data_IF_263283504580
#
_entry.id   IF_263283504580
#
_cell.length_a   1.000
_cell.length_b   1.000
_cell.length_c   1.000
_cell.angle_alpha   90.00
_cell.angle_beta   90.00
_cell.angle_gamma   90.00
#
_symmetry.space_group_name_H-M   'P 1'
#
loop_
_entity.id
_entity.type
_entity.pdbx_description
1 polymer ?
#
# COMPACT_ATOMS: atom_id res chain seq x y z
N UNK A 1 4.32 7.33 13.05
CA UNK A 1 4.20 7.49 11.33
C UNK A 1 2.80 7.86 10.99
N UNK A 2 2.30 8.84 10.64
CA UNK A 2 1.12 9.78 10.08
C UNK A 2 -0.18 8.90 10.44
N UNK A 3 -0.09 7.70 9.72
CA UNK A 3 -1.36 6.58 9.27
C UNK A 3 -2.02 6.06 10.83
N UNK A 4 -1.15 6.06 11.38
CA UNK A 4 -1.46 4.92 12.27
C UNK A 4 -0.89 4.98 14.03
N UNK A 5 -0.05 6.47 14.05
CA UNK A 5 0.40 6.49 15.20
C UNK A 5 1.57 5.83 15.97
N UNK A 6 2.20 4.96 15.15
CA UNK A 6 3.54 4.37 15.66
C UNK A 6 4.62 5.20 15.77
N UNK A 7 5.19 4.95 16.71
CA UNK A 7 6.89 5.48 16.82
C UNK A 7 7.32 4.71 15.62
N UNK A 8 8.60 5.47 15.46
CA UNK A 8 9.82 4.89 14.58
C UNK A 8 10.10 3.12 15.28
N UNK A 9 10.22 2.77 16.38
CA UNK A 9 10.93 2.59 17.03
C UNK A 9 9.40 1.07 17.03
N UNK A 10 8.67 1.23 17.24
CA UNK A 10 7.26 0.32 17.25
C UNK A 10 7.09 -0.32 16.01
N UNK A 11 7.00 0.44 15.06
CA UNK A 11 7.04 0.39 13.65
C UNK A 11 8.48 -0.86 13.14
N UNK A 12 9.66 -0.29 13.24
CA UNK A 12 10.93 -1.18 12.90
C UNK A 12 10.83 -2.90 13.98
N UNK A 13 9.97 -2.72 15.16
CA UNK A 13 9.98 -3.72 15.86
C UNK A 13 8.78 -4.91 15.44
N UNK A 14 7.24 -4.34 14.96
CA UNK A 14 6.74 -4.96 14.17
C UNK A 14 6.90 -5.24 12.75
N UNK A 15 8.40 -4.89 12.08
CA UNK A 15 8.51 -5.16 10.86
C UNK A 15 9.85 -6.34 11.61
N UNK A 16 10.35 -6.28 12.21
CA UNK A 16 11.10 -7.31 12.46
C UNK A 16 10.71 -8.30 13.11
N UNK A 17 9.62 -8.63 13.85
CA UNK A 17 8.75 -10.03 14.22
C UNK A 17 8.05 -10.42 13.05
N UNK A 18 7.69 -9.42 12.02
CA UNK A 18 6.95 -10.08 10.64
C UNK A 18 8.15 -10.72 9.64
N UNK A 19 8.92 -10.41 9.64
CA UNK A 19 10.60 -11.26 9.10
C UNK A 19 10.91 -12.49 10.31
N UNK A 20 10.86 -12.17 11.41
CA UNK A 20 11.85 -13.55 11.95
C UNK A 20 10.59 -14.53 12.68
N UNK A 21 9.71 -13.84 13.04
CA UNK A 21 8.79 -14.78 13.94
C UNK A 21 7.37 -15.31 13.01
N UNK A 22 7.18 -13.95 12.29
CA UNK A 22 6.00 -14.85 11.22
C UNK A 22 6.31 -14.97 9.62
N UNK A 23 7.53 -14.72 9.41
CA UNK A 23 8.01 -14.98 8.08
C UNK A 23 6.98 -14.80 6.97
N UNK A 24 6.31 -13.53 7.20
CA UNK A 24 5.14 -12.99 6.40
C UNK A 24 5.79 -11.89 5.03
N UNK A 25 7.15 -11.48 5.78
CA UNK A 25 7.47 -10.35 4.52
C UNK A 25 8.99 -10.97 4.63
N UNK A 26 9.41 -10.45 3.69
CA UNK A 26 11.18 -10.90 3.34
C UNK A 26 11.92 -9.32 3.76
N UNK A 27 13.88 -10.24 4.16
CA UNK A 27 14.73 -9.44 4.46
C UNK A 27 14.13 -7.84 4.90
N UNK A 28 13.64 -7.46 5.81
CA UNK A 28 13.57 -5.94 6.45
C UNK A 28 14.93 -4.79 6.71
N UNK A 29 16.47 -5.46 6.59
CA UNK A 29 17.45 -4.62 6.90
C UNK A 29 17.53 -4.17 5.35
N UNK A 30 16.89 -3.46 5.10
CA UNK A 30 17.47 -3.14 3.31
C UNK A 30 16.99 -1.66 3.35
N UNK A 31 17.55 -1.04 2.62
CA UNK A 31 17.31 0.41 2.03
C UNK A 31 16.74 0.70 0.61
N UNK A 32 16.79 -0.78 -0.21
CA UNK A 32 16.47 -0.94 -1.36
C UNK A 32 15.41 -0.80 -1.74
N UNK A 33 14.92 -0.16 -2.62
CA UNK A 33 13.26 0.23 -3.39
C UNK A 33 13.13 -0.55 -4.86
N UNK A 34 13.80 -1.60 -4.94
CA UNK A 34 14.09 -2.72 -6.21
C UNK A 34 13.71 -4.15 -6.15
N UNK A 35 12.84 -4.68 -6.94
CA UNK A 35 12.56 -6.27 -6.94
C UNK A 35 13.86 -6.35 -8.11
N UNK A 36 14.37 -8.08 -7.73
CA UNK A 36 14.61 -8.33 -8.94
C UNK A 36 14.09 -8.89 -9.72
N UNK A 37 14.03 -8.91 -10.83
CA UNK A 37 13.38 -8.86 -12.39
C UNK A 37 12.99 -10.43 -12.65
N UNK A 38 13.67 -11.45 -11.60
CA UNK A 38 13.40 -12.61 -11.53
C UNK A 38 12.18 -13.18 -10.93
N UNK A 39 12.03 -12.15 -9.95
CA UNK A 39 11.36 -12.47 -8.92
C UNK A 39 9.08 -11.88 -9.42
N UNK A 40 9.40 -10.95 -11.02
CA UNK A 40 8.29 -11.43 -11.54
C UNK A 40 7.23 -12.10 -11.73
N UNK A 41 7.91 -13.58 -11.91
CA UNK A 41 7.55 -14.52 -12.28
C UNK A 41 6.27 -15.56 -10.81
N UNK A 42 7.03 -14.99 -9.82
CA UNK A 42 6.37 -15.73 -8.35
C UNK A 42 5.34 -14.49 -7.84
N UNK A 43 4.94 -13.11 -8.73
CA UNK A 43 4.19 -12.47 -8.18
C UNK A 43 3.06 -12.41 -8.09
N UNK A 44 2.11 -13.88 -9.26
CA UNK A 44 1.15 -14.44 -9.24
C UNK A 44 0.56 -15.27 -7.50
N UNK A 45 1.90 -15.68 -7.07
CA UNK A 45 2.24 -16.84 -6.04
C UNK A 45 1.59 -15.68 -4.70
N UNK A 46 2.16 -14.93 -4.71
CA UNK A 46 2.24 -13.73 -3.65
C UNK A 46 1.27 -13.20 -3.89
N UNK A 47 0.66 -12.66 -4.99
CA UNK A 47 -0.79 -12.08 -4.66
C UNK A 47 -1.89 -13.10 -4.26
N UNK A 48 -2.16 -13.81 -5.30
CA UNK A 48 -3.08 -15.24 -4.34
C UNK A 48 -3.23 -15.17 -2.93
N UNK A 49 -1.93 -15.18 -2.21
CA UNK A 49 -2.08 -15.52 -0.87
C UNK A 49 -2.27 -14.09 0.05
N UNK A 50 -1.79 -13.15 -0.61
CA UNK A 50 -2.55 -11.73 -0.08
C UNK A 50 -3.74 -11.10 -0.86
N UNK A 51 -4.61 -11.78 -1.68
CA UNK A 51 -5.59 -11.54 -1.98
C UNK A 51 -6.48 -11.96 -1.04
N UNK A 52 -6.50 -13.02 -0.63
CA UNK A 52 -7.37 -13.74 0.24
C UNK A 52 -7.71 -12.99 1.32
N UNK A 53 -6.71 -11.75 2.18
CA UNK A 53 -7.15 -11.13 2.65
C UNK A 53 -7.56 -9.84 2.11
N UNK A 54 -7.16 -9.04 1.22
CA UNK A 54 -7.02 -7.97 0.43
C UNK A 54 -8.17 -8.36 -0.64
N UNK A 55 -9.39 -8.96 -0.35
CA UNK A 55 -9.74 -9.25 -1.18
C UNK A 55 -10.41 -8.15 -2.23
N UNK A 56 -11.25 -7.19 -1.68
CA UNK A 56 -11.02 -5.78 -2.48
C UNK A 56 -10.22 -4.99 -3.65
N UNK A 57 -9.03 -5.97 -2.78
CA UNK A 57 -8.06 -5.34 -3.79
C UNK A 57 -7.45 -6.33 -4.85
N UNK A 58 -7.92 -7.42 -4.62
CA UNK A 58 -7.77 -7.96 -5.69
C UNK A 58 -7.87 -7.66 -7.21
N UNK A 59 -9.19 -7.57 -6.98
CA UNK A 59 -10.03 -7.27 -8.25
C UNK A 59 -9.52 -5.89 -9.21
N UNK A 60 -8.80 -5.31 -8.65
CA UNK A 60 -7.76 -4.13 -9.29
C UNK A 60 -6.38 -4.70 -9.93
N UNK A 61 -5.92 -5.67 -9.18
CA UNK A 61 -4.34 -6.28 -9.21
C UNK A 61 -4.55 -7.19 -10.82
N UNK A 62 -3.44 -7.13 -11.55
CA UNK A 62 -2.95 -7.96 -12.59
C UNK A 62 -1.10 -8.15 -12.57
N UNK A 63 -1.29 -10.13 -12.48
CA UNK A 63 0.45 -9.58 -12.29
C UNK A 63 1.08 -9.64 -13.80
N UNK A 64 0.51 -9.40 -14.95
CA UNK A 64 1.03 -8.85 -16.03
C UNK A 64 1.68 -7.64 -16.29
N UNK A 65 0.95 -6.73 -15.32
CA UNK A 65 1.86 -5.63 -14.77
C UNK A 65 3.03 -5.61 -14.35
N UNK A 66 4.29 -4.90 -15.40
CA UNK A 66 5.54 -4.82 -14.84
C UNK A 66 6.01 -3.49 -14.91
N UNK A 67 6.38 -2.80 -13.65
CA UNK A 67 6.75 -1.70 -13.49
C UNK A 67 8.59 -1.82 -13.25
N UNK A 68 8.74 -0.05 -13.51
CA UNK A 68 10.52 -0.05 -13.67
C UNK A 68 11.14 -0.32 -12.00
N UNK A 69 9.98 -0.60 -11.04
CA UNK A 69 10.36 -1.32 -9.85
C UNK A 69 11.58 -3.07 -9.67
N UNK A 70 11.02 -3.33 -10.91
CA UNK A 70 11.72 -4.85 -11.36
C UNK A 70 12.53 -4.34 -12.31
N UNK A 71 13.70 -4.42 -11.49
CA UNK A 71 15.06 -3.91 -12.00
C UNK A 71 16.57 -4.25 -11.84
N UNK A 72 17.08 -5.04 -11.59
CA UNK A 72 18.03 -6.00 -11.45
C UNK A 72 19.22 -5.00 -11.18
N UNK A 73 19.61 -3.84 -12.35
CA UNK A 73 21.01 -3.14 -11.85
C UNK A 73 20.20 -1.89 -10.54
N UNK A 74 19.40 -1.80 -10.40
CA UNK A 74 19.28 -1.34 -8.88
C UNK A 74 19.02 -1.57 -7.67
N UNK A 75 19.22 -3.17 -7.84
CA UNK A 75 19.24 -3.91 -6.53
C UNK A 75 20.05 -3.82 -5.92
N UNK A 76 20.63 -3.86 -4.99
CA UNK A 76 21.47 -3.35 -4.00
C UNK A 76 21.91 -5.01 -2.92
N UNK A 77 22.50 -5.07 -1.92
CA UNK A 77 22.94 -6.38 -1.64
C UNK A 77 21.11 -7.46 -0.93
N UNK A 78 20.55 -6.57 -0.74
CA UNK A 78 18.71 -6.88 -0.62
C UNK A 78 17.81 -5.98 -1.33
N UNK A 79 16.81 -7.08 -1.47
CA UNK A 79 15.84 -6.08 -2.18
C UNK A 79 14.26 -5.55 -1.47
N UNK A 80 14.21 -4.44 -2.24
CA UNK A 80 12.73 -3.92 -1.50
C UNK A 80 11.78 -4.75 -0.65
N UNK A 81 11.50 -4.42 0.71
CA UNK A 81 10.48 -5.73 1.37
C UNK A 81 8.94 -5.99 0.29
N UNK A 82 8.82 -7.07 0.59
CA UNK A 82 7.55 -7.83 0.08
C UNK A 82 7.27 -8.81 0.62
N UNK A 83 5.95 -8.86 0.73
CA UNK A 83 4.86 -10.27 1.57
C UNK A 83 5.37 -11.16 0.82
N UNK A 84 5.32 -12.43 1.62
CA UNK A 84 5.82 -14.01 1.33
C UNK A 84 4.91 -14.77 0.27
N UNK A 85 3.89 -14.05 0.34
CA UNK A 85 2.61 -14.78 -0.21
C UNK A 85 1.53 -15.53 1.36
N UNK A 86 2.51 -16.11 2.05
CA UNK A 86 1.84 -16.78 3.50
C UNK A 86 0.18 -16.04 3.66
N UNK A 87 -0.56 -16.39 4.20
CA UNK A 87 -1.96 -16.04 4.46
C UNK A 87 -1.49 -15.78 6.20
N UNK A 88 -1.40 -14.43 6.47
CA UNK A 88 -1.54 -14.07 7.57
C UNK A 88 -2.55 -13.72 8.18
N UNK A 89 -2.44 -14.39 9.56
CA UNK A 89 -3.10 -14.66 10.77
C UNK A 89 -2.57 -15.04 12.44
N UNK A 90 -3.42 -14.30 13.10
CA UNK A 90 -2.78 -14.19 14.72
C UNK A 90 -1.78 -13.12 15.03
N UNK A 91 -2.04 -12.07 13.92
CA UNK A 91 -0.89 -10.86 13.97
C UNK A 91 -1.66 -9.84 15.01
N UNK A 92 -0.62 -9.32 15.82
CA UNK A 92 -0.75 -7.96 16.59
C UNK A 92 -1.50 -7.14 15.78
N UNK A 93 -2.01 -6.27 16.83
CA UNK A 93 -1.89 -4.65 15.87
C UNK A 93 -1.20 -3.89 14.69
N UNK A 94 0.07 -3.98 16.03
CA UNK A 94 0.92 -3.55 15.20
C UNK A 94 1.45 -4.31 13.88
N UNK A 95 1.70 -5.68 13.83
CA UNK A 95 2.23 -6.31 12.70
C UNK A 95 1.56 -5.97 12.05
N UNK A 96 -0.13 -6.17 12.48
CA UNK A 96 -1.24 -6.01 11.51
C UNK A 96 -1.23 -5.00 10.55
N UNK A 97 -1.02 -3.81 10.71
CA UNK A 97 -0.97 -2.23 10.38
C UNK A 97 0.54 -2.36 9.55
N UNK A 98 1.22 -2.48 10.04
CA UNK A 98 2.98 -3.09 9.07
C UNK A 98 2.38 -3.49 7.67
N UNK A 99 1.62 -4.86 8.30
CA UNK A 99 1.73 -5.94 7.15
C UNK A 99 0.71 -4.85 6.00
N UNK A 100 0.03 -4.46 6.22
CA UNK A 100 -1.13 -4.33 6.00
C UNK A 100 -0.31 -2.87 4.71
N UNK A 101 0.28 -2.04 5.41
CA UNK A 101 1.29 -1.14 4.40
C UNK A 101 2.19 -1.85 3.47
N UNK A 102 3.10 -2.90 3.64
CA UNK A 102 3.65 -3.59 2.95
C UNK A 102 2.52 -4.10 1.56
N UNK A 103 1.73 -5.13 1.85
CA UNK A 103 0.91 -5.82 1.39
C UNK A 103 0.37 -4.65 0.18
N UNK A 104 -0.30 -3.84 0.59
CA UNK A 104 -1.27 -2.44 -0.36
C UNK A 104 -0.09 -2.30 -1.27
N UNK A 105 1.30 -1.72 -0.81
CA UNK A 105 2.36 -1.26 -1.54
C UNK A 105 2.75 -2.32 -2.62
N UNK A 106 2.55 -3.38 -2.22
CA UNK A 106 3.08 -4.23 -3.31
C UNK A 106 2.25 -4.72 -4.66
N UNK A 107 0.73 -5.20 -3.79
CA UNK A 107 -0.38 -4.92 -4.69
C UNK A 107 -0.80 -3.56 -5.61
N UNK A 108 -0.53 -2.11 -5.35
CA UNK A 108 0.04 -1.52 -6.01
C UNK A 108 0.53 -1.54 -7.80
N UNK A 109 1.49 -2.55 -6.98
CA UNK A 109 2.45 -2.57 -8.34
C UNK A 109 2.05 -3.17 -9.32
N UNK A 110 0.49 -4.20 -9.18
CA UNK A 110 -0.03 -4.96 -10.30
C UNK A 110 -1.08 -4.12 -10.79
N UNK A 111 -1.21 -2.60 -10.23
CA UNK A 111 -2.40 -2.16 -10.27
C UNK A 111 -1.88 -0.99 -12.29
N UNK A 112 -3.20 -0.38 -12.68
CA UNK A 112 -2.91 0.93 -13.93
C UNK A 112 -2.07 1.78 -13.35
N UNK A 113 -1.95 2.40 -14.60
CA UNK A 113 -1.35 3.69 -13.88
C UNK A 113 -1.87 4.63 -13.48
N UNK A 114 -2.38 5.35 -12.48
CA UNK A 114 -2.90 6.86 -12.22
C UNK A 114 -2.90 7.73 -13.78
N UNK A 115 -4.21 8.00 -13.93
CA UNK A 115 -4.02 9.36 -15.20
C UNK A 115 -4.92 9.96 -14.97
N UNK A 116 -4.54 11.18 -15.09
CA UNK A 116 -5.67 12.64 -15.08
C UNK A 116 -5.58 13.54 -16.48
N UNK A 117 -6.53 14.56 -16.94
CA UNK A 117 -6.08 15.28 -17.30
C UNK A 117 -5.91 17.10 -16.90
N UNK A 118 -4.61 17.17 -16.70
CA UNK A 118 -4.42 18.85 -16.22
C UNK A 118 -4.96 19.81 -16.73
N UNK A 119 -5.84 20.28 -16.54
CA UNK A 119 -6.62 21.20 -17.16
C UNK A 119 -6.45 22.83 -16.50
N UNK A 120 -6.16 23.79 -17.53
CA UNK A 120 -5.59 25.23 -16.95
C UNK A 120 -7.03 26.14 -17.75
N UNK A 121 -7.53 27.05 -17.03
CA UNK A 121 -8.03 28.31 -17.42
C UNK A 121 -7.43 29.37 -17.38
N UNK A 122 -7.23 30.24 -18.43
CA UNK A 122 -6.60 31.68 -18.01
C UNK A 122 -7.83 32.76 -18.63
N UNK A 123 -8.02 33.38 -18.13
CA UNK A 123 -8.90 34.59 -18.51
C UNK A 123 -8.34 36.12 -17.95
N UNK A 124 -8.57 37.13 -19.31
CA UNK A 124 -7.94 38.55 -19.01
C UNK A 124 -9.55 39.28 -18.53
N UNK A 125 -8.92 39.73 -17.44
CA UNK A 125 -10.16 40.81 -17.08
C UNK A 125 -9.31 42.05 -16.92
N UNK A 126 -9.93 43.63 -18.26
CA UNK A 126 -9.01 44.39 -17.93
C UNK A 126 -7.19 44.22 -18.01
N UNK A 127 -7.00 44.77 -17.03
CA UNK A 127 -5.18 44.43 -17.01
C UNK A 127 -4.77 43.12 -16.08
N UNK A 128 -5.83 42.49 -15.73
CA UNK A 128 -5.23 41.47 -14.73
C UNK A 128 -5.50 39.97 -15.61
N UNK A 129 -4.56 39.33 -15.33
CA UNK A 129 -4.66 38.10 -15.52
C UNK A 129 -5.36 37.15 -14.15
N UNK A 130 -6.08 36.12 -14.91
CA UNK A 130 -7.12 34.68 -13.49
C UNK A 130 -6.57 33.85 -13.97
N UNK A 131 -5.78 32.85 -13.40
CA UNK A 131 -5.21 31.67 -13.77
C UNK A 131 -6.15 31.02 -12.54
N UNK A 132 -6.45 29.66 -13.33
CA UNK A 132 -6.68 28.50 -12.42
C UNK A 132 -6.54 27.25 -13.00
N UNK A 133 -6.16 25.88 -12.27
CA UNK A 133 -5.75 24.76 -12.60
C UNK A 133 -6.61 23.75 -11.93
N UNK A 134 -7.09 22.56 -12.05
CA UNK A 134 -7.55 21.20 -12.23
C UNK A 134 -7.21 19.98 -12.88
N UNK A 135 -7.17 19.01 -11.71
CA UNK A 135 -6.69 18.19 -12.07
C UNK A 135 -8.42 17.39 -12.71
N UNK A 136 -8.28 16.38 -13.81
CA UNK A 136 -9.81 15.92 -13.50
C UNK A 136 -8.62 14.30 -13.59
N UNK A 137 -9.25 13.52 -12.94
CA UNK A 137 -9.02 11.65 -13.02
C UNK A 137 -9.39 10.94 -13.90
N UNK A 138 -8.69 10.69 -14.97
CA UNK A 138 -9.73 9.55 -15.63
C UNK A 138 -9.01 8.32 -15.20
N UNK A 139 -8.39 7.42 -14.90
CA UNK A 139 -7.97 6.34 -13.95
C UNK A 139 -7.42 6.34 -13.08
N UNK A 140 -8.09 6.19 -11.98
CA UNK A 140 -7.59 6.03 -10.53
C UNK A 140 -6.22 4.92 -10.38
N UNK A 141 -6.44 3.93 -10.96
CA UNK A 141 -5.15 3.01 -11.54
C UNK A 141 -4.77 2.59 -9.98
N UNK A 142 -3.34 2.57 -9.41
CA UNK A 142 -2.73 2.41 -7.85
C UNK A 142 -3.08 2.78 -7.36
N UNK A 143 -3.92 4.29 -6.96
CA UNK A 143 -3.71 5.37 -6.07
C UNK A 143 -5.27 4.53 -5.61
N UNK A 144 -6.20 3.60 -5.95
CA UNK A 144 -7.40 3.45 -5.44
C UNK A 144 -6.84 2.04 -4.85
N UNK A 145 -5.50 1.61 -4.31
CA UNK A 145 -5.25 1.14 -3.03
C UNK A 145 -5.28 1.71 -2.00
N UNK A 146 -5.06 3.41 -2.11
CA UNK A 146 -4.97 4.48 -1.20
C UNK A 146 -6.07 4.79 -0.36
N UNK A 147 -7.04 4.66 -1.64
CA UNK A 147 -8.85 4.94 -1.30
C UNK A 147 -9.19 4.38 -0.48
N UNK A 148 -9.25 2.62 -0.71
CA UNK A 148 -9.45 1.57 -0.18
C UNK A 148 -9.15 1.19 1.63
N UNK A 149 -8.03 2.06 1.62
CA UNK A 149 -7.20 1.53 2.77
C UNK A 149 -7.91 3.04 4.33
N UNK A 150 -7.94 4.16 3.31
CA UNK A 150 -9.08 4.87 3.87
C UNK A 150 -10.23 4.82 4.56
N UNK A 151 -10.87 4.25 3.24
CA UNK A 151 -12.09 3.27 3.75
C UNK A 151 -12.61 2.50 4.92
N UNK A 152 -11.32 1.63 4.46
CA UNK A 152 -11.15 0.93 5.86
C UNK A 152 -10.87 1.04 7.01
N UNK A 153 -9.98 2.32 7.08
CA UNK A 153 -9.96 3.43 8.43
C UNK A 153 -10.89 3.74 8.82
N UNK A 154 -11.74 4.14 7.82
CA UNK A 154 -13.16 4.95 8.35
C UNK A 154 -14.25 3.99 8.88
N UNK A 155 -14.09 2.59 8.49
CA UNK A 155 -15.03 1.47 8.64
C UNK A 155 -14.96 1.10 10.47
N UNK A 156 -13.42 0.77 10.70
CA UNK A 156 -12.92 0.98 11.95
C UNK A 156 -12.77 2.09 13.20
N UNK A 157 -13.31 3.25 12.27
CA UNK A 157 -14.02 4.23 13.69
C UNK A 157 -14.76 4.24 13.80
N UNK A 158 -16.13 3.67 13.43
CA UNK A 158 -17.22 3.88 13.21
C UNK A 158 -18.10 3.40 14.76
N UNK A 159 -19.18 4.74 15.07
CA UNK A 159 -19.58 4.66 15.91
C UNK A 159 -19.75 2.94 16.79
N UNK A 160 -20.54 1.90 16.09
CA UNK A 160 -20.68 0.72 16.47
C UNK A 160 -19.17 0.05 17.36
N UNK A 161 -18.29 0.40 16.72
CA UNK A 161 -17.19 -0.20 16.75
C UNK A 161 -16.72 0.71 18.40
N UNK A 162 -16.99 1.82 18.71
CA UNK A 162 -16.78 2.70 19.61
C UNK A 162 -17.40 2.19 21.02
N UNK A 163 -18.56 2.05 20.50
CA UNK A 163 -19.67 1.53 21.66
C UNK A 163 -19.20 -0.32 21.86
N UNK A 164 -18.80 -0.89 21.13
CA UNK A 164 -18.13 -2.41 21.36
C UNK A 164 -16.70 -2.18 22.38
N UNK A 165 -16.43 -1.49 22.32
CA UNK A 165 -14.98 -0.92 23.04
C UNK A 165 -15.05 -0.32 24.51
N UNK A 166 -15.99 0.02 24.65
CA UNK A 166 -16.94 0.65 25.82
C UNK A 166 -17.48 -0.26 26.73
N UNK A 167 -17.91 -1.20 25.95
CA UNK A 167 -18.91 -2.44 26.94
C UNK A 167 -17.82 -3.51 27.40
N UNK A 168 -16.47 -3.56 26.72
CA UNK A 168 -15.46 -4.91 27.56
C UNK A 168 -14.63 -4.09 28.49
N UNK A 169 -14.96 -2.45 28.62
CA UNK A 169 -14.68 -2.11 30.15
C UNK A 169 -15.45 -1.72 31.29
N UNK A 170 -16.16 -2.35 30.87
CA UNK A 170 -17.36 -2.09 32.45
C UNK A 170 -17.87 -3.59 33.34
#
# INVERSE_FOLDING_TARGET
>A
SAKHGMSAKETSAATQSLYQNRKMVSYVGTDCQFLPESMHAEAPSVLKGVSQIYTKLASGSSPSIKYACWNDAKVSAHHAIIPTGEIASGLSKQEQQVFDSVARRYMAQFYPKHKFIDNKLEADYGADVFASSWKQTTVQGWKAVDEQHDEDAKAEDSPADRAASRMRHS
#
